data_IF_871234823975
#
_entry.id   IF_871234823975
#
_cell.length_a   1.000
_cell.length_b   1.000
_cell.length_c   1.000
_cell.angle_alpha   90.00
_cell.angle_beta   90.00
_cell.angle_gamma   90.00
#
_symmetry.space_group_name_H-M   'P 1'
#
loop_
_entity.id
_entity.type
_entity.pdbx_description
1 polymer ?
#
# COMPACT_ATOMS: atom_id res chain seq x y z
N UNK A 1 -14.69 -11.85 -6.60
CA UNK A 1 -13.48 -10.98 -7.62
C UNK A 1 -13.00 -10.36 -5.96
N UNK A 2 -11.38 -10.74 -6.02
CA UNK A 2 -10.54 -10.05 -5.06
C UNK A 2 -9.42 -8.85 -5.78
N UNK A 3 -9.21 -8.60 -4.89
CA UNK A 3 -7.78 -7.37 -4.79
C UNK A 3 -7.02 -7.47 -3.88
N UNK A 4 -5.58 -7.76 -4.54
CA UNK A 4 -4.45 -7.48 -3.98
C UNK A 4 -3.92 -6.19 -3.90
N UNK A 5 -3.28 -5.64 -2.41
CA UNK A 5 -3.20 -4.07 -2.02
C UNK A 5 -1.95 -4.09 -1.61
N UNK A 6 -0.74 -3.54 -2.55
CA UNK A 6 0.42 -3.38 -1.74
C UNK A 6 0.85 -1.84 -1.74
N UNK A 7 2.08 -1.31 -1.60
CA UNK A 7 2.49 0.24 -0.68
C UNK A 7 4.16 -0.26 -0.48
N UNK A 8 4.40 1.41 -0.75
CA UNK A 8 5.67 1.59 -0.07
C UNK A 8 6.88 0.25 -0.99
N UNK A 9 7.08 0.36 -2.00
CA UNK A 9 7.73 -0.52 -2.99
C UNK A 9 8.90 0.06 -2.87
N UNK A 10 8.75 1.15 -3.27
CA UNK A 10 10.40 2.27 -2.81
C UNK A 10 11.58 1.09 -3.89
N UNK A 11 11.20 1.57 -5.34
CA UNK A 11 12.31 0.93 -5.75
C UNK A 11 13.01 -0.52 -5.98
N UNK A 12 12.22 -1.25 -4.89
CA UNK A 12 12.49 -2.84 -4.72
C UNK A 12 11.83 -3.65 -5.85
N UNK A 13 12.77 -3.85 -6.99
CA UNK A 13 11.96 -4.81 -7.79
C UNK A 13 11.85 -6.13 -7.04
N UNK A 14 13.16 -7.17 -6.28
CA UNK A 14 12.65 -8.22 -5.83
C UNK A 14 11.72 -8.18 -4.98
N UNK A 15 11.23 -7.35 -4.21
CA UNK A 15 9.78 -7.79 -3.12
C UNK A 15 8.90 -7.42 -4.47
N UNK A 16 8.68 -6.53 -5.65
CA UNK A 16 7.37 -6.76 -6.40
C UNK A 16 7.76 -7.58 -6.79
N UNK A 17 8.36 -8.67 -7.52
CA UNK A 17 8.92 -10.07 -7.76
C UNK A 17 7.98 -11.10 -6.78
N UNK A 18 8.87 -10.81 -5.89
CA UNK A 18 8.29 -12.25 -5.01
C UNK A 18 6.42 -11.81 -4.67
N UNK A 19 6.40 -10.78 -4.40
CA UNK A 19 4.61 -10.52 -4.39
C UNK A 19 4.22 -11.56 -5.79
N UNK A 20 4.16 -10.68 -7.16
CA UNK A 20 4.01 -11.69 -8.12
C UNK A 20 3.89 -12.41 -8.59
N UNK A 21 5.15 -13.35 -8.26
CA UNK A 21 5.17 -15.10 -8.09
C UNK A 21 4.23 -15.74 -7.20
N UNK A 22 3.92 -14.96 -5.88
CA UNK A 22 3.31 -15.82 -4.56
C UNK A 22 1.98 -15.56 -5.25
N UNK A 23 1.76 -14.19 -5.48
CA UNK A 23 -0.31 -14.30 -6.32
C UNK A 23 -0.31 -15.23 -7.09
N UNK A 24 0.73 -15.92 -7.85
CA UNK A 24 0.41 -17.01 -8.34
C UNK A 24 0.69 -18.65 -7.99
N UNK A 25 0.81 -18.16 -7.21
CA UNK A 25 0.75 -19.93 -6.59
C UNK A 25 -0.26 -20.82 -5.98
N UNK A 26 -0.14 -21.98 -6.68
CA UNK A 26 -1.33 -22.75 -6.28
C UNK A 26 -1.93 -22.23 -4.31
N UNK A 27 -0.94 -22.26 -3.97
CA UNK A 27 -1.48 -22.13 -2.87
C UNK A 27 -2.18 -20.61 -1.71
N UNK A 28 -1.86 -19.36 -2.92
CA UNK A 28 -2.56 -17.93 -2.73
C UNK A 28 -3.41 -18.41 -3.34
N UNK A 29 -4.08 -19.11 -4.21
CA UNK A 29 -5.44 -19.25 -5.11
C UNK A 29 -6.27 -20.17 -4.21
N UNK A 30 -5.65 -21.36 -3.62
CA UNK A 30 -6.39 -21.99 -2.82
C UNK A 30 -6.84 -21.31 -1.34
N UNK A 31 -6.09 -20.59 -0.64
CA UNK A 31 -6.28 -19.60 0.44
C UNK A 31 -7.04 -18.11 -0.33
N UNK A 32 -6.86 -17.54 -1.12
CA UNK A 32 -7.67 -16.06 -1.49
C UNK A 32 -8.72 -16.68 -3.00
N UNK A 33 -8.21 -17.35 -3.72
CA UNK A 33 -9.22 -17.05 -4.69
C UNK A 33 -8.31 -16.53 -5.76
N UNK A 34 -9.03 -16.24 -7.07
CA UNK A 34 -8.25 -15.62 -8.17
C UNK A 34 -8.29 -13.82 -7.61
N UNK A 35 -7.21 -13.82 -8.25
CA UNK A 35 -7.02 -11.88 -8.05
C UNK A 35 -7.12 -11.45 -9.29
N UNK A 36 -8.24 -10.14 -9.49
CA UNK A 36 -8.97 -9.77 -10.06
C UNK A 36 -8.19 -8.74 -10.41
N UNK A 37 -7.64 -7.94 -9.53
CA UNK A 37 -7.43 -6.43 -9.39
C UNK A 37 -6.15 -6.51 -8.41
N UNK A 38 -5.26 -5.94 -9.00
CA UNK A 38 -3.86 -5.14 -8.19
C UNK A 38 -4.23 -3.23 -8.04
N UNK A 39 -4.01 -3.25 -6.48
CA UNK A 39 -4.34 -1.92 -5.93
C UNK A 39 -2.80 -1.56 -5.80
N UNK A 40 -2.38 -0.57 -5.95
CA UNK A 40 -0.56 -0.04 -5.68
C UNK A 40 -1.42 1.55 -4.77
N UNK A 41 -1.22 1.52 -3.80
CA UNK A 41 -1.03 2.54 -2.86
C UNK A 41 0.01 3.67 -2.70
N UNK A 42 1.05 3.79 -4.00
CA UNK A 42 1.81 5.00 -3.85
C UNK A 42 3.36 4.02 -3.57
N UNK A 43 4.08 4.93 -3.54
CA UNK A 43 5.39 4.92 -3.25
C UNK A 43 6.39 3.87 -4.25
N UNK A 44 6.17 3.89 -5.39
CA UNK A 44 7.07 2.66 -6.40
C UNK A 44 8.32 3.26 -6.19
N UNK A 45 8.82 4.60 -6.48
CA UNK A 45 10.15 5.18 -6.67
C UNK A 45 10.68 5.60 -4.86
N UNK A 46 12.41 6.20 -5.15
CA UNK A 46 12.86 7.02 -3.57
C UNK A 46 14.06 5.27 -2.87
N UNK A 47 14.51 5.37 -2.28
CA UNK A 47 14.83 4.61 -1.39
C UNK A 47 16.01 3.88 -1.75
N UNK A 48 15.06 2.79 -2.57
CA UNK A 48 15.60 2.08 -3.34
C UNK A 48 16.73 1.75 -4.59
N UNK A 49 17.27 0.95 -4.88
CA UNK A 49 18.18 0.98 -5.99
C UNK A 49 17.89 0.56 -7.55
N UNK A 50 16.67 -0.06 -7.48
CA UNK A 50 16.17 -0.67 -8.69
C UNK A 50 14.54 0.08 -9.63
N UNK A 51 15.05 1.42 -9.82
CA UNK A 51 13.97 2.08 -9.77
C UNK A 51 13.22 1.63 -11.15
N UNK A 52 14.04 1.35 -12.48
CA UNK A 52 13.73 1.35 -13.61
C UNK A 52 13.06 -0.23 -13.71
N UNK A 53 13.67 -1.21 -12.88
CA UNK A 53 13.21 -2.25 -13.11
C UNK A 53 11.81 -2.48 -12.27
N UNK A 54 11.65 -1.85 -10.97
CA UNK A 54 10.33 -1.79 -10.34
C UNK A 54 9.45 -1.45 -11.27
N UNK A 55 9.61 -0.23 -12.43
CA UNK A 55 8.74 0.01 -13.07
C UNK A 55 8.36 -0.47 -14.21
N UNK A 56 9.05 -0.85 -14.67
CA UNK A 56 9.12 -2.22 -15.58
C UNK A 56 7.95 -3.41 -15.31
N UNK A 57 8.22 -3.61 -14.15
CA UNK A 57 7.45 -4.92 -13.33
C UNK A 57 5.74 -4.60 -13.02
N UNK A 58 5.74 -3.55 -12.80
CA UNK A 58 4.69 -2.36 -12.26
C UNK A 58 3.89 -2.28 -13.99
N UNK A 59 4.69 -1.92 -14.94
CA UNK A 59 4.05 -1.92 -16.31
C UNK A 59 3.58 -3.54 -16.53
N UNK A 60 4.47 -4.38 -16.45
CA UNK A 60 4.59 -5.49 -17.07
C UNK A 60 2.76 -6.55 -16.31
N UNK A 61 2.62 -5.75 -14.54
CA UNK A 61 1.71 -6.62 -14.09
C UNK A 61 0.08 -5.88 -14.46
N UNK A 62 0.48 -4.59 -14.80
CA UNK A 62 -0.91 -3.72 -15.65
C UNK A 62 -1.22 -4.18 -16.91
N UNK A 63 -0.40 -5.18 -17.74
CA UNK A 63 -1.24 -6.26 -18.61
C UNK A 63 -2.01 -7.53 -17.97
N UNK A 64 -1.22 -7.88 -17.08
CA UNK A 64 -1.74 -9.10 -16.95
C UNK A 64 -3.22 -8.98 -15.89
N UNK A 65 -2.80 -7.90 -15.44
CA UNK A 65 -4.24 -7.50 -14.36
C UNK A 65 -4.81 -6.10 -14.13
N UNK A 66 -5.80 -5.97 -13.72
CA UNK A 66 -6.24 -4.48 -13.79
C UNK A 66 -6.11 -3.98 -12.82
N UNK A 67 -4.61 -2.91 -12.60
CA UNK A 67 -3.83 -2.17 -12.26
C UNK A 67 -4.33 -0.87 -11.74
N UNK A 68 -4.97 -0.33 -10.58
CA UNK A 68 -5.23 0.87 -9.94
C UNK A 68 -4.45 1.74 -9.23
N UNK A 69 -3.74 2.39 -9.73
CA UNK A 69 -2.42 3.20 -8.99
C UNK A 69 -2.78 4.29 -8.20
N UNK A 70 -2.73 4.61 -6.66
CA UNK A 70 -2.76 6.23 -6.31
C UNK A 70 -1.39 6.84 -5.93
N UNK A 71 -0.77 8.09 -5.62
CA UNK A 71 -0.07 8.64 -5.86
C UNK A 71 0.72 8.33 -4.27
N UNK A 72 1.76 8.36 -4.20
CA UNK A 72 2.21 8.38 -2.70
C UNK A 72 3.39 9.42 -2.78
N UNK A 73 4.08 10.10 -1.25
CA UNK A 73 4.53 11.30 -1.26
C UNK A 73 6.13 11.30 -1.61
N UNK A 74 6.77 10.13 -1.61
CA UNK A 74 8.05 9.79 -2.59
C UNK A 74 7.95 9.94 -4.18
N UNK A 75 6.47 9.20 -4.70
CA UNK A 75 6.63 9.69 -6.41
C UNK A 75 5.98 10.94 -6.77
N UNK A 76 5.62 12.06 -5.69
CA UNK A 76 4.59 13.43 -5.45
C UNK A 76 6.33 14.02 -5.67
N UNK A 77 7.16 13.75 -4.78
CA UNK A 77 8.16 14.19 -4.54
C UNK A 77 9.21 14.14 -5.47
N UNK A 78 9.45 12.95 -5.96
CA UNK A 78 10.18 12.51 -7.53
C UNK A 78 9.48 13.44 -8.60
N UNK A 79 8.40 13.32 -8.85
CA UNK A 79 7.80 14.27 -10.17
C UNK A 79 8.10 15.79 -9.66
N UNK A 80 7.97 16.32 -8.81
CA UNK A 80 8.02 17.70 -8.14
C UNK A 80 9.63 18.41 -7.60
N UNK A 81 10.48 17.44 -7.96
CA UNK A 81 12.00 17.76 -7.62
C UNK A 81 12.27 18.15 -5.94
N UNK A 82 11.30 17.68 -4.77
CA UNK A 82 11.24 17.69 -3.87
C UNK A 82 11.98 16.63 -2.79
N UNK A 83 12.89 17.58 -2.35
CA UNK A 83 13.45 16.76 -0.91
C UNK A 83 13.04 15.74 -0.54
N UNK A 84 13.35 14.47 0.14
CA UNK A 84 12.59 13.50 1.04
C UNK A 84 13.82 12.75 1.40
N UNK A 85 13.54 12.61 2.50
CA UNK A 85 14.47 11.48 3.30
C UNK A 85 14.44 10.37 2.85
N UNK A 86 15.54 9.40 3.06
CA UNK A 86 15.60 7.97 2.88
C UNK A 86 16.46 7.25 1.88
N UNK A 87 16.55 8.10 0.64
CA UNK A 87 17.43 7.89 -0.18
C UNK A 87 18.83 8.25 -0.04
N UNK A 88 19.74 7.33 -0.47
CA UNK A 88 21.59 7.52 -0.39
C UNK A 88 21.72 7.92 -1.84
N UNK A 89 22.78 8.84 -1.64
CA UNK A 89 23.46 9.07 -3.35
C UNK A 89 23.18 8.51 -4.45
N UNK A 90 23.41 7.08 -4.24
CA UNK A 90 23.55 5.94 -5.65
C UNK A 90 22.32 6.01 -5.89
N UNK A 91 21.19 5.84 -4.82
CA UNK A 91 19.35 5.69 -5.23
C UNK A 91 18.79 6.98 -6.03
N UNK A 92 19.50 8.26 -5.47
CA UNK A 92 19.35 9.40 -5.65
C UNK A 92 19.62 9.55 -7.80
N UNK A 93 20.63 9.42 -7.58
CA UNK A 93 21.68 9.20 -9.20
C UNK A 93 21.10 8.21 -9.95
N UNK A 94 20.72 7.14 -9.52
CA UNK A 94 19.86 5.98 -10.45
C UNK A 94 18.37 6.69 -10.69
N UNK A 95 17.73 7.17 -9.87
CA UNK A 95 16.44 7.79 -9.73
C UNK A 95 16.30 9.24 -11.12
N UNK A 96 17.36 9.80 -10.94
CA UNK A 96 17.62 10.64 -12.03
C UNK A 96 18.08 10.59 -13.15
N UNK A 97 18.74 9.50 -13.48
CA UNK A 97 18.58 8.96 -14.76
C UNK A 97 17.42 8.28 -15.50
N UNK A 98 16.57 7.77 -14.82
CA UNK A 98 15.33 7.92 -14.90
C UNK A 98 13.95 8.55 -15.50
N UNK A 99 14.87 10.19 -15.44
CA UNK A 99 14.15 11.18 -16.04
C UNK A 99 13.97 11.38 -17.50
N UNK A 100 12.85 11.44 -17.99
CA UNK A 100 12.80 11.01 -19.61
C UNK A 100 12.36 10.08 -19.65
N UNK A 101 12.40 9.17 -19.23
CA UNK A 101 11.76 7.39 -19.09
C UNK A 101 10.19 7.42 -19.69
N UNK A 102 9.84 6.45 -20.66
CA UNK A 102 8.02 6.60 -20.85
C UNK A 102 7.84 6.21 -20.01
N UNK A 103 8.40 4.82 -18.80
CA UNK A 103 8.16 4.48 -17.87
C UNK A 103 7.10 5.65 -17.08
N UNK A 104 7.78 6.40 -16.86
CA UNK A 104 7.20 7.91 -16.17
C UNK A 104 5.87 8.32 -16.25
N UNK A 105 5.31 7.83 -17.35
CA UNK A 105 3.92 8.22 -17.58
C UNK A 105 2.86 7.69 -17.24
N UNK A 106 3.66 6.31 -16.16
CA UNK A 106 2.66 5.71 -15.10
C UNK A 106 1.78 6.77 -13.93
N UNK A 107 2.93 7.90 -13.70
CA UNK A 107 2.61 8.61 -12.72
C UNK A 107 1.54 9.50 -12.88
N UNK A 108 1.32 9.53 -14.61
CA UNK A 108 0.22 11.01 -15.46
C UNK A 108 -1.06 10.76 -15.07
N UNK A 109 -1.47 9.50 -14.94
CA UNK A 109 -2.73 8.64 -14.33
C UNK A 109 -2.76 8.24 -13.09
N UNK A 110 -2.29 8.92 -12.07
CA UNK A 110 -2.22 8.32 -10.53
C UNK A 110 -2.83 9.51 -9.95
N UNK A 111 -4.41 9.42 -9.62
CA UNK A 111 -4.90 9.90 -8.51
C UNK A 111 -4.48 9.72 -7.44
N UNK A 112 -4.70 11.16 -6.63
CA UNK A 112 -4.60 11.25 -4.98
C UNK A 112 -5.23 10.15 -3.54
N UNK A 113 -6.44 9.75 -4.72
CA UNK A 113 -7.02 8.42 -3.95
C UNK A 113 -7.88 7.99 -5.08
N UNK A 114 -8.55 6.54 -4.46
CA UNK A 114 -9.62 6.05 -5.25
C UNK A 114 -10.50 5.18 -4.38
N UNK A 115 -11.76 4.80 -4.76
CA UNK A 115 -12.71 4.08 -3.81
C UNK A 115 -13.66 3.23 -4.69
N UNK A 116 -14.10 2.07 -4.40
CA UNK A 116 -14.08 1.25 -4.91
C UNK A 116 -15.30 0.14 -3.92
N UNK A 117 -16.36 0.05 -3.83
CA UNK A 117 -16.57 -0.85 -3.12
C UNK A 117 -17.39 -0.44 -1.25
N UNK A 118 -17.10 1.04 -1.58
CA UNK A 118 -17.49 1.00 -0.17
C UNK A 118 -15.72 1.78 0.92
N UNK A 119 -14.95 1.44 0.21
CA UNK A 119 -13.74 1.44 0.62
C UNK A 119 -12.84 2.48 -0.49
N UNK A 120 -11.85 3.41 0.82
CA UNK A 120 -11.28 4.51 -0.07
C UNK A 120 -10.06 3.92 0.32
N UNK A 121 -8.85 3.74 -1.43
CA UNK A 121 -7.70 3.29 -1.29
C UNK A 121 -7.43 5.36 -1.09
N UNK A 122 -5.99 5.06 -0.44
CA UNK A 122 -4.67 6.48 0.04
C UNK A 122 -3.74 6.43 0.20
N UNK A 123 -2.79 6.64 -0.55
CA UNK A 123 -1.58 6.42 0.74
C UNK A 123 -1.28 7.13 1.21
N UNK A 124 -1.57 8.40 2.05
CA UNK A 124 -1.09 8.71 3.45
C UNK A 124 -2.68 9.12 4.40
N UNK A 125 -3.47 9.58 3.73
CA UNK A 125 -4.83 9.57 4.76
C UNK A 125 -6.05 10.54 3.94
N UNK A 126 -7.27 10.33 4.09
CA UNK A 126 -8.17 10.92 3.38
C UNK A 126 -8.76 12.48 3.64
N UNK A 127 -8.04 13.32 4.47
CA UNK A 127 -8.55 14.62 4.59
C UNK A 127 -8.59 15.69 2.95
N UNK A 128 -9.30 16.38 3.23
CA UNK A 128 -9.22 17.68 2.07
C UNK A 128 -8.57 19.09 2.88
N UNK A 129 -7.02 19.09 3.08
CA UNK A 129 -6.60 20.06 4.24
C UNK A 129 -5.74 21.34 3.09
N UNK A 130 -6.52 21.25 1.76
CA UNK A 130 -5.96 22.17 0.83
C UNK A 130 -4.63 22.04 0.11
N UNK A 131 -4.00 22.72 -0.85
CA UNK A 131 -3.02 22.54 -1.40
C UNK A 131 -1.19 22.41 -1.14
N UNK A 132 -1.44 22.59 0.26
CA UNK A 132 -0.19 23.10 0.80
C UNK A 132 0.60 21.67 0.91
N UNK A 133 1.82 21.11 0.10
CA UNK A 133 2.52 20.22 0.27
C UNK A 133 1.89 19.14 1.10
N UNK A 134 2.81 19.30 2.14
CA UNK A 134 2.48 18.75 3.22
C UNK A 134 1.16 18.40 4.10
N UNK A 135 0.44 18.76 3.45
CA UNK A 135 -0.93 18.84 3.65
C UNK A 135 -2.29 17.95 2.78
N UNK A 136 -1.42 17.44 1.75
CA UNK A 136 -1.83 16.61 0.43
C UNK A 136 -2.08 15.38 1.06
N UNK A 137 -3.25 14.77 0.11
CA UNK A 137 -3.37 12.97 0.88
C UNK A 137 -2.36 12.45 0.69
N UNK A 138 -1.83 12.69 -0.08
CA UNK A 138 -0.30 11.31 -0.10
C UNK A 138 0.65 11.69 1.39
N UNK A 139 0.87 12.88 1.77
CA UNK A 139 1.45 13.43 2.49
C UNK A 139 0.93 13.36 4.14
N UNK A 140 -0.37 12.66 4.08
CA UNK A 140 -0.78 12.91 5.75
C UNK A 140 -0.35 11.50 6.15
N UNK A 141 -0.60 11.89 7.82
CA UNK A 141 -0.19 10.45 8.31
C UNK A 141 -1.19 10.34 9.96
N UNK A 142 -1.39 8.62 9.75
CA UNK A 142 -2.36 8.49 11.01
C UNK A 142 -1.62 8.51 12.25
N UNK A 143 -2.15 9.35 13.24
CA UNK A 143 -1.58 9.25 15.02
C UNK A 143 -2.51 9.22 15.35
N UNK A 144 -2.36 9.29 17.01
CA UNK A 144 -2.83 9.72 17.85
C UNK A 144 -3.20 10.88 18.71
N UNK A 145 -2.48 11.50 17.97
CA UNK A 145 -2.70 13.44 17.94
C UNK A 145 -2.64 14.15 16.58
N UNK A 146 -3.37 14.69 16.65
CA UNK A 146 -3.52 15.60 15.17
C UNK A 146 -2.89 16.82 15.09
N UNK A 147 -2.57 17.42 13.80
CA UNK A 147 -1.41 18.86 13.81
C UNK A 147 -0.71 18.47 12.42
N UNK A 148 -0.11 19.83 12.00
CA UNK A 148 1.00 20.06 11.04
C UNK A 148 2.32 19.42 11.71
N UNK A 149 2.98 18.66 10.87
CA UNK A 149 4.32 18.32 11.57
C UNK A 149 5.77 18.62 9.81
N UNK A 150 7.06 18.45 10.12
CA UNK A 150 7.71 18.77 9.12
C UNK A 150 7.64 17.27 7.99
N UNK A 151 7.03 16.56 9.07
CA UNK A 151 6.81 15.12 7.95
C UNK A 151 5.32 14.55 7.04
N UNK A 152 4.67 15.81 7.37
CA UNK A 152 3.05 15.68 7.02
C UNK A 152 2.50 15.97 8.13
N UNK A 153 0.71 16.11 7.55
CA UNK A 153 -0.28 16.49 8.60
C UNK A 153 -0.59 15.40 9.32
N UNK A 154 -0.64 15.30 10.54
CA UNK A 154 -1.38 14.06 11.43
C UNK A 154 -2.57 14.14 11.43
N UNK A 155 -3.05 12.95 11.22
CA UNK A 155 -4.95 12.85 11.69
C UNK A 155 -5.06 11.72 12.52
N UNK A 156 -6.20 11.72 13.50
CA UNK A 156 -6.34 10.57 14.42
C UNK A 156 -7.79 9.73 13.55
N UNK A 157 -7.55 8.65 13.77
CA UNK A 157 -8.66 7.40 13.44
C UNK A 157 -10.10 8.10 13.67
N UNK A 158 -10.95 9.02 14.38
CA UNK A 158 -12.24 9.80 14.06
C UNK A 158 -12.14 10.34 13.44
N UNK A 159 -10.94 11.32 13.39
CA UNK A 159 -10.80 12.22 12.02
C UNK A 159 -11.12 11.48 10.39
N UNK A 160 -10.45 10.14 10.36
CA UNK A 160 -10.66 9.66 9.43
C UNK A 160 -12.15 9.13 8.92
N UNK A 161 -12.35 8.27 10.50
CA UNK A 161 -13.84 7.83 10.03
C UNK A 161 -15.17 9.04 9.34
N UNK A 162 -14.63 10.27 10.24
CA UNK A 162 -15.51 11.15 9.70
C UNK A 162 -15.74 11.50 7.97
N UNK A 163 -15.05 11.94 8.14
CA UNK A 163 -13.86 12.02 6.09
C UNK A 163 -14.70 10.93 5.85
N UNK A 164 -14.52 9.58 6.12
CA UNK A 164 -15.52 8.85 5.22
C UNK A 164 -16.63 9.04 5.30
N UNK A 165 -17.56 8.99 6.42
CA UNK A 165 -18.97 8.88 6.69
C UNK A 165 -19.53 9.82 6.00
N UNK A 166 -18.92 10.93 5.49
CA UNK A 166 -19.43 12.41 4.87
C UNK A 166 -19.42 12.05 3.43
N UNK A 167 -18.86 11.06 3.21
CA UNK A 167 -18.30 10.59 1.67
C UNK A 167 -19.08 9.33 0.89
N UNK A 168 -19.85 8.74 2.24
CA UNK A 168 -21.09 7.65 2.48
C UNK A 168 -19.64 6.37 2.02
N UNK A 169 -18.66 6.34 2.25
CA UNK A 169 -17.62 5.34 2.56
C UNK A 169 -17.41 4.79 4.16
N UNK A 170 -17.12 3.64 3.98
CA UNK A 170 -17.09 2.74 5.09
C UNK A 170 -15.97 2.03 6.26
N UNK A 171 -14.93 2.16 4.35
CA UNK A 171 -13.66 1.80 5.10
C UNK A 171 -12.61 2.23 4.32
N UNK A 172 -10.99 2.04 4.98
CA UNK A 172 -10.61 3.04 4.23
C UNK A 172 -8.95 2.18 4.32
N UNK A 173 -8.20 1.90 3.39
CA UNK A 173 -7.30 1.11 3.43
C UNK A 173 -5.62 2.24 2.81
N UNK A 174 -4.43 2.61 3.58
CA UNK A 174 -3.95 3.05 3.52
C UNK A 174 -2.19 2.48 3.33
N UNK A 175 -0.63 3.08 3.26
CA UNK A 175 -0.18 2.56 2.85
C UNK A 175 1.03 3.52 4.00
N UNK A 176 2.04 4.40 3.13
CA UNK A 176 3.11 5.15 3.97
C UNK A 176 3.45 5.08 4.96
N UNK A 177 3.62 4.27 6.06
CA UNK A 177 3.76 4.55 7.38
C UNK A 177 4.78 3.84 7.68
N UNK A 178 4.94 2.20 6.99
CA UNK A 178 5.68 0.76 6.72
C UNK A 178 5.04 -0.11 7.42
N UNK A 179 3.75 0.37 8.67
CA UNK A 179 3.36 -0.35 9.61
C UNK A 179 1.96 -1.00 9.34
N UNK A 180 1.47 -2.29 9.24
CA UNK A 180 0.09 -3.14 9.50
C UNK A 180 -0.65 -2.25 10.58
N UNK A 181 -1.54 -1.75 10.66
CA UNK A 181 -2.49 -1.06 11.60
C UNK A 181 -4.50 -1.55 11.14
N UNK A 182 -5.23 -1.82 12.20
CA UNK A 182 -6.46 -1.85 11.96
C UNK A 182 -6.95 -1.30 12.92
N UNK A 183 -7.69 -0.27 12.99
CA UNK A 183 -8.53 0.33 13.78
C UNK A 183 -10.20 0.20 13.47
N UNK A 184 -11.03 -0.57 14.14
CA UNK A 184 -12.61 -0.58 14.00
C UNK A 184 -13.01 0.17 14.70
N UNK A 185 -14.23 1.01 14.03
CA UNK A 185 -15.42 1.61 14.75
C UNK A 185 -16.32 0.88 15.00
N UNK A 186 -16.61 0.55 16.52
CA UNK A 186 -17.53 -0.48 16.76
C UNK A 186 -18.52 0.90 18.15
N UNK A 187 -19.76 0.04 18.24
CA UNK A 187 -20.69 1.04 18.89
C UNK A 187 -20.05 1.25 20.62
N UNK A 188 -18.71 0.71 20.91
CA UNK A 188 -18.31 1.18 21.93
C UNK A 188 -17.27 1.84 22.01
N UNK A 189 -16.96 2.13 20.77
CA UNK A 189 -15.73 3.19 20.65
C UNK A 189 -14.80 2.62 19.23
N UNK A 190 -13.93 3.42 18.83
CA UNK A 190 -12.66 2.69 17.94
C UNK A 190 -11.50 1.99 18.76
N UNK A 191 -11.49 1.00 18.22
CA UNK A 191 -10.58 -0.06 18.82
C UNK A 191 -9.50 -0.33 17.70
N UNK A 192 -7.99 0.00 18.16
CA UNK A 192 -6.95 -0.64 17.08
C UNK A 192 -6.70 -2.01 18.11
N UNK A 193 -6.73 -3.13 16.81
CA UNK A 193 -6.60 -4.95 16.91
C UNK A 193 -5.00 -4.87 16.47
N UNK A 194 -4.75 -5.55 17.30
CA UNK A 194 -3.27 -6.27 16.98
C UNK A 194 -3.35 -7.28 16.19
N UNK A 195 -2.47 -6.86 14.95
CA UNK A 195 -2.25 -7.83 13.64
C UNK A 195 -1.36 -9.28 14.32
N UNK A 196 -1.84 -10.28 14.00
CA UNK A 196 -0.51 -11.52 14.68
C UNK A 196 -1.07 -12.26 13.02
N UNK A 197 -0.07 -11.92 12.47
CA UNK A 197 0.53 -12.71 11.23
C UNK A 197 0.45 -14.44 12.06
N UNK A 198 -0.36 -15.16 11.04
CA UNK A 198 0.23 -16.43 11.22
C UNK A 198 0.32 -17.72 9.99
N UNK A 199 1.16 -18.37 10.24
CA UNK A 199 1.40 -19.21 9.17
C UNK A 199 0.64 -19.99 8.29
N UNK A 200 0.45 -19.87 6.74
CA UNK A 200 -0.20 -20.19 6.17
C UNK A 200 0.04 -21.57 6.08
N UNK A 201 -0.55 -22.68 6.54
CA UNK A 201 -0.44 -23.91 6.39
C UNK A 201 -1.00 -24.59 5.19
N UNK A 202 -0.48 -25.01 4.15
CA UNK A 202 -0.98 -26.15 3.22
C UNK A 202 -0.14 -26.94 3.10
N UNK A 203 -0.45 -28.15 2.86
CA UNK A 203 0.64 -29.35 2.97
C UNK A 203 0.90 -29.70 1.41
N UNK A 204 1.81 -28.61 0.91
CA UNK A 204 2.63 -28.90 -0.34
C UNK A 204 3.80 -28.34 -0.40
N UNK A 205 5.14 -29.79 -0.67
CA UNK A 205 6.59 -29.80 -0.92
C UNK A 205 7.05 -28.77 -1.46
N UNK A 206 5.85 -27.82 -2.37
CA UNK A 206 6.63 -27.66 -3.08
C UNK A 206 6.57 -26.17 -3.66
N UNK A 207 6.09 -25.21 -2.45
CA UNK A 207 5.86 -23.86 -2.65
C UNK A 207 7.24 -23.40 -1.78
N UNK A 208 7.40 -22.32 -2.99
CA UNK A 208 9.01 -21.55 -2.35
C UNK A 208 8.61 -20.52 -1.74
N UNK A 209 7.30 -20.42 -1.26
CA UNK A 209 7.13 -19.14 -0.10
C UNK A 209 6.57 -19.74 1.02
N UNK A 210 7.21 -19.06 1.89
CA UNK A 210 6.40 -18.95 3.36
C UNK A 210 5.62 -17.97 3.60
N UNK A 211 4.02 -17.84 4.07
CA UNK A 211 3.43 -17.14 3.75
C UNK A 211 2.80 -16.59 4.97
N UNK A 212 3.08 -15.89 5.76
CA UNK A 212 1.94 -15.54 6.82
C UNK A 212 0.53 -14.63 6.86
N UNK A 213 -0.18 -14.93 7.61
CA UNK A 213 -1.82 -14.11 7.26
C UNK A 213 -2.53 -13.88 8.76
N UNK A 214 -2.87 -13.11 8.33
CA UNK A 214 -3.66 -12.12 9.63
C UNK A 214 -5.05 -11.71 8.62
N UNK A 215 -6.41 -12.43 9.64
CA UNK A 215 -7.74 -12.19 8.51
C UNK A 215 -8.21 -11.26 9.54
N UNK A 216 -8.87 -10.00 8.86
CA UNK A 216 -9.80 -9.08 9.54
C UNK A 216 -11.11 -9.14 9.20
N UNK A 217 -12.64 -9.34 9.49
CA UNK A 217 -13.69 -9.21 8.82
C UNK A 217 -14.44 -7.98 8.57
N UNK A 218 -14.37 -7.22 7.72
CA UNK A 218 -15.24 -5.90 7.44
C UNK A 218 -16.40 -6.01 7.32
N UNK A 219 -16.81 -6.08 8.96
CA UNK A 219 -18.33 -6.02 9.24
C UNK A 219 -18.45 -4.67 10.07
N UNK A 220 -17.99 -3.89 10.18
CA UNK A 220 -17.90 -2.69 11.08
C UNK A 220 -16.96 -1.74 10.26
N UNK A 221 -17.55 -0.67 10.27
CA UNK A 221 -16.30 0.58 9.54
C UNK A 221 -14.46 0.25 9.90
N UNK A 222 -13.70 -0.04 9.03
CA UNK A 222 -12.50 -0.30 9.30
C UNK A 222 -11.22 0.85 8.80
N UNK A 223 -10.52 1.02 9.36
CA UNK A 223 -9.01 1.42 8.76
C UNK A 223 -8.09 0.66 8.78
N UNK A 224 -6.96 0.41 7.72
CA UNK A 224 -6.73 -1.03 7.59
C UNK A 224 -5.31 0.22 6.98
N UNK A 225 -3.86 -0.13 7.55
CA UNK A 225 -2.34 0.33 6.61
C UNK A 225 -2.07 -0.99 6.78
N UNK A 226 -1.81 -0.63 5.53
CA UNK A 226 -0.90 -2.52 4.51
C UNK A 226 0.85 -1.78 5.17
N UNK A 227 1.82 -3.00 5.47
CA UNK A 227 3.01 -2.27 5.61
C UNK A 227 3.47 -2.11 4.54
N UNK A 228 4.96 -1.96 3.89
CA UNK A 228 5.65 -2.01 3.18
C UNK A 228 5.90 -3.03 2.52
N UNK A 229 5.68 -2.71 0.77
CA UNK A 229 6.53 -3.88 -0.10
C UNK A 229 8.00 -3.69 -0.25
N UNK A 230 8.91 -3.98 0.42
CA UNK A 230 9.74 -3.75 -0.05
C UNK A 230 11.19 -4.30 1.51
N UNK A 231 12.22 -4.55 1.15
CA UNK A 231 12.85 -5.43 1.78
C UNK A 231 12.96 -7.16 1.94
N UNK A 232 13.26 -7.75 2.80
CA UNK A 232 13.40 -9.30 2.58
C UNK A 232 12.20 -9.99 3.21
N UNK A 233 11.00 -9.54 3.85
CA UNK A 233 9.74 -9.71 4.84
C UNK A 233 9.00 -8.88 3.93
N UNK A 234 8.86 -8.45 2.55
CA UNK A 234 7.64 -7.49 1.72
C UNK A 234 6.12 -8.10 2.60
N UNK A 235 5.34 -7.00 2.52
CA UNK A 235 4.17 -6.74 3.13
C UNK A 235 3.22 -6.62 1.95
N UNK A 236 2.01 -6.92 1.70
CA UNK A 236 0.70 -6.75 1.53
C UNK A 236 -0.33 -6.99 1.75
N UNK A 237 -1.43 -7.10 1.09
CA UNK A 237 -2.91 -7.68 1.43
C UNK A 237 -3.98 -8.08 0.24
N UNK A 238 -4.60 -8.63 0.84
CA UNK A 238 -5.67 -9.16 -0.11
C UNK A 238 -7.05 -9.15 0.57
N UNK A 239 -7.78 -8.36 -0.05
CA UNK A 239 -9.33 -8.53 -0.03
C UNK A 239 -10.20 -8.68 -1.38
N UNK A 240 -11.48 -9.28 -0.23
CA UNK A 240 -12.78 -9.73 -1.12
C UNK A 240 -13.67 -8.57 -0.84
N UNK A 241 -13.57 -7.60 -0.17
CA UNK A 241 -14.55 -6.67 0.28
C UNK A 241 -15.61 -7.07 1.11
N UNK A 242 -15.22 -8.29 2.41
CA UNK A 242 -15.84 -8.47 2.99
C UNK A 242 -14.88 -9.59 4.23
N UNK A 243 -13.53 -9.62 4.01
CA UNK A 243 -12.48 -10.13 4.38
C UNK A 243 -11.03 -8.94 3.91
N UNK A 244 -10.62 -8.38 4.90
CA UNK A 244 -9.22 -7.80 4.57
C UNK A 244 -7.92 -9.06 5.02
N UNK A 245 -7.07 -9.61 4.19
CA UNK A 245 -5.94 -9.90 4.91
C UNK A 245 -4.92 -9.50 4.62
N UNK A 246 -3.86 -9.03 5.45
CA UNK A 246 -2.41 -8.57 5.76
C UNK A 246 -1.82 -9.97 5.55
N UNK A 247 -0.72 -10.14 4.53
CA UNK A 247 0.10 -10.59 4.48
C UNK A 247 1.36 -10.38 4.09
N UNK A 248 2.33 -11.66 4.98
CA UNK A 248 3.68 -11.24 4.86
C UNK A 248 4.52 -12.25 3.97
N UNK A 249 5.52 -11.88 2.94
CA UNK A 249 6.07 -13.54 2.49
C UNK A 249 7.42 -13.47 3.12
N UNK A 250 7.78 -14.50 3.69
CA UNK A 250 9.26 -14.69 4.56
C UNK A 250 9.90 -15.24 3.28
N UNK A 251 11.24 -14.67 3.31
CA UNK A 251 12.21 -15.42 2.27
C UNK A 251 12.85 -16.90 3.18
N UNK A 252 12.85 -18.06 2.02
CA UNK A 252 13.61 -19.40 2.44
C UNK A 252 15.08 -18.66 2.79
N UNK A 253 15.26 -18.72 3.74
CA UNK A 253 16.72 -19.06 4.19
C UNK A 253 17.50 -19.99 3.55
#
# INVERSE_FOLDING_TARGET
>A
MGAVIFSDVHADSVAIRALASCIKTPLFRQAFGQVDNLINLGDLVHRGDRPQETLEMIHTLSREYRLVSVLGNHDHAFLNRLLVSGSDPASTYRHEQMRGSPLLSLFDTMPMEWSDRGMLFVHGGPLDLGKQTLRLKCWQRLSHESGDSFAGFHYTAPMAFEALSVRGLTHMCCGHQHQNICCRKTPDGIVEKPIELEPLSVKKEDDEYHIEVARIPLDVPTLLRVGGCHGDEPEFAFTDFTTFSFIRINSRD
#
